data_IF_127242675021
#
_entry.id   IF_127242675021
#
_cell.length_a   1.000
_cell.length_b   1.000
_cell.length_c   1.000
_cell.angle_alpha   90.00
_cell.angle_beta   90.00
_cell.angle_gamma   90.00
#
_symmetry.space_group_name_H-M   'P 1'
#
loop_
_entity.id
_entity.type
_entity.pdbx_description
1 polymer ?
#
# COMPACT_ATOMS: atom_id res chain seq x y z
N UNK A 1 -14.85 0.13 -4.62
CA UNK A 1 -14.18 0.86 -5.66
C UNK A 1 -12.84 0.67 -4.49
N UNK A 2 -11.66 0.70 -5.42
CA UNK A 2 -10.07 0.83 -4.80
C UNK A 2 -9.27 2.08 -4.78
N UNK A 3 -8.94 2.73 -4.81
CA UNK A 3 -8.43 4.44 -4.90
C UNK A 3 -6.52 3.79 -4.41
N UNK A 4 -5.92 3.96 -5.49
CA UNK A 4 -4.71 3.87 -5.93
C UNK A 4 -4.04 5.87 -5.59
N UNK A 5 -2.53 5.85 -5.95
CA UNK A 5 -2.09 7.07 -6.19
C UNK A 5 -1.29 7.70 -7.76
N UNK A 6 -1.76 8.28 -8.36
CA UNK A 6 -0.68 8.74 -9.03
C UNK A 6 0.86 8.44 -8.96
N UNK A 7 1.70 7.81 -9.51
CA UNK A 7 3.05 7.38 -9.99
C UNK A 7 2.95 6.21 -9.10
N UNK A 8 2.35 5.48 -8.20
CA UNK A 8 2.44 4.78 -7.24
C UNK A 8 2.38 3.06 -8.23
N UNK A 9 3.40 2.49 -7.99
CA UNK A 9 3.78 1.01 -8.16
C UNK A 9 3.16 -0.45 -7.08
N UNK A 10 1.91 -0.93 -7.83
CA UNK A 10 1.83 -1.97 -7.16
C UNK A 10 1.63 -3.51 -7.84
N UNK A 11 2.63 -3.67 -8.76
CA UNK A 11 3.27 -4.89 -9.20
C UNK A 11 2.65 -4.92 -10.78
N UNK A 12 2.44 -5.67 -11.52
CA UNK A 12 2.13 -5.56 -12.88
C UNK A 12 1.10 -7.00 -13.18
N UNK A 13 0.42 -7.54 -12.60
CA UNK A 13 -0.79 -8.09 -12.18
C UNK A 13 -2.33 -7.26 -12.67
N UNK A 14 -3.26 -7.52 -13.00
CA UNK A 14 -4.24 -6.36 -13.53
C UNK A 14 -4.46 -5.82 -11.82
N UNK A 15 -4.73 -6.10 -10.85
CA UNK A 15 -5.01 -5.12 -10.01
C UNK A 15 -4.16 -4.73 -9.05
N UNK A 16 -2.49 -5.04 -9.42
CA UNK A 16 -1.56 -3.97 -9.38
C UNK A 16 -1.16 -2.58 -10.57
N UNK A 17 -1.66 -3.00 -11.71
CA UNK A 17 -1.50 -2.18 -13.16
C UNK A 17 -2.46 -0.90 -12.89
N UNK A 18 -3.81 -1.49 -12.62
CA UNK A 18 -5.16 -1.03 -12.33
C UNK A 18 -5.10 0.27 -10.94
N UNK A 19 -4.75 -0.11 -9.69
CA UNK A 19 -4.65 0.76 -8.41
C UNK A 19 -3.01 1.54 -8.62
N UNK A 20 -2.47 1.26 -9.84
CA UNK A 20 -1.20 1.79 -9.90
C UNK A 20 -1.34 3.09 -10.71
N UNK A 21 0.08 4.11 -10.88
CA UNK A 21 -0.43 5.11 -11.47
C UNK A 21 0.55 5.59 -12.29
N UNK A 22 1.90 4.73 -13.08
CA UNK A 22 2.68 4.94 -13.31
C UNK A 22 2.13 4.80 -14.87
N UNK A 23 2.47 5.68 -15.88
CA UNK A 23 1.81 5.62 -17.19
C UNK A 23 2.31 4.48 -18.01
N UNK A 24 3.66 4.66 -17.84
CA UNK A 24 4.46 3.39 -18.73
C UNK A 24 4.06 2.11 -18.85
N UNK A 25 3.38 1.42 -17.40
CA UNK A 25 3.06 0.76 -17.05
C UNK A 25 1.22 0.33 -17.16
N UNK A 26 1.03 1.41 -17.81
CA UNK A 26 -0.52 1.55 -17.84
C UNK A 26 -0.87 1.14 -19.69
N UNK A 27 -0.10 2.16 -20.19
CA UNK A 27 -0.15 2.67 -21.59
C UNK A 27 -0.65 1.41 -22.60
N UNK A 28 0.41 0.27 -22.42
CA UNK A 28 0.42 -0.89 -23.43
C UNK A 28 -0.94 -1.92 -23.20
N UNK A 29 -1.62 -1.83 -21.68
CA UNK A 29 -2.64 -3.01 -21.42
C UNK A 29 -4.15 -2.16 -21.59
N UNK A 30 -4.31 -1.53 -22.68
CA UNK A 30 -5.58 -1.40 -22.61
C UNK A 30 -6.40 -0.81 -21.08
N UNK A 31 -7.53 -1.84 -21.06
CA UNK A 31 -9.18 -1.54 -20.38
C UNK A 31 -7.96 -2.19 -19.20
N UNK A 32 -8.60 -1.37 -17.70
CA UNK A 32 -8.01 -1.90 -16.54
C UNK A 32 -9.33 -2.06 -16.10
N UNK A 33 -9.35 -2.68 -14.31
CA UNK A 33 -10.33 -3.11 -13.87
C UNK A 33 -11.11 -2.02 -13.59
N UNK A 34 -12.24 -2.01 -13.71
CA UNK A 34 -13.49 -0.90 -13.26
C UNK A 34 -13.60 -0.95 -11.51
N UNK A 35 -14.20 0.52 -11.67
CA UNK A 35 -13.82 0.73 -10.15
C UNK A 35 -12.89 1.28 -9.38
N UNK A 36 -11.78 1.56 -10.24
CA UNK A 36 -10.35 2.35 -9.77
C UNK A 36 -10.56 3.59 -9.65
N UNK A 37 -9.88 4.55 -8.47
CA UNK A 37 -9.96 5.77 -8.91
C UNK A 37 -8.32 6.47 -8.60
N UNK A 38 -7.39 7.58 -8.43
CA UNK A 38 -6.55 7.80 -7.97
C UNK A 38 -6.41 9.23 -7.19
N UNK A 39 -6.03 9.21 -6.40
CA UNK A 39 -5.43 10.50 -5.44
C UNK A 39 -4.33 10.98 -6.49
N UNK A 40 -4.13 12.26 -6.61
CA UNK A 40 -3.18 13.04 -7.33
C UNK A 40 -1.69 12.97 -6.10
N UNK A 41 -0.59 13.16 -7.31
CA UNK A 41 0.42 12.64 -6.41
C UNK A 41 1.02 13.34 -5.88
N UNK A 42 1.93 13.38 -4.81
CA UNK A 42 2.61 14.32 -3.90
C UNK A 42 3.89 14.91 -4.36
N UNK A 43 4.28 14.41 -5.43
CA UNK A 43 6.03 14.95 -6.14
C UNK A 43 5.73 16.37 -6.35
N UNK A 44 6.14 17.70 -5.83
CA UNK A 44 5.90 19.31 -6.66
C UNK A 44 7.11 19.50 -6.15
N UNK A 45 8.13 20.08 -7.67
CA UNK A 45 9.76 20.33 -7.14
C UNK A 45 9.45 22.05 -7.08
N UNK A 46 8.05 22.85 -7.42
CA UNK A 46 8.42 23.89 -7.27
C UNK A 46 8.31 24.45 -5.77
N UNK A 47 7.78 23.67 -4.95
CA UNK A 47 7.12 23.89 -3.56
C UNK A 47 8.47 22.69 -2.87
N UNK A 48 9.30 22.38 -3.25
CA UNK A 48 9.53 21.13 -2.64
C UNK A 48 11.21 20.73 -2.90
N UNK A 49 11.58 21.51 -4.03
CA UNK A 49 12.90 21.24 -4.58
C UNK A 49 13.92 21.00 -3.38
N UNK A 50 14.59 20.17 -3.53
CA UNK A 50 16.00 20.02 -2.85
C UNK A 50 15.57 19.78 -1.25
N UNK A 51 14.00 19.35 -0.94
CA UNK A 51 13.83 18.76 0.43
C UNK A 51 15.12 17.65 0.94
N UNK A 52 15.30 17.82 1.99
CA UNK A 52 15.70 16.27 2.84
C UNK A 52 15.00 15.56 3.91
N UNK A 53 14.67 15.02 3.24
CA UNK A 53 14.03 13.82 4.39
C UNK A 53 11.81 14.09 3.16
N UNK A 54 11.41 13.92 4.76
CA UNK A 54 10.00 14.83 3.75
C UNK A 54 9.71 16.03 3.77
N UNK A 55 9.06 16.03 2.38
CA UNK A 55 9.09 17.60 2.09
C UNK A 55 7.89 18.49 2.94
N UNK A 56 7.70 19.81 3.21
CA UNK A 56 6.96 20.55 4.15
C UNK A 56 5.97 21.07 3.60
N UNK A 57 5.34 20.49 1.85
CA UNK A 57 4.51 21.33 1.56
C UNK A 57 3.79 19.81 0.53
N UNK A 58 2.59 19.94 0.97
CA UNK A 58 1.90 19.09 0.35
C UNK A 58 0.87 18.01 1.17
N UNK A 59 0.65 18.38 2.80
CA UNK A 59 -0.19 17.36 3.35
C UNK A 59 -1.58 17.61 3.34
N UNK A 60 -2.22 18.33 2.51
CA UNK A 60 -3.44 18.69 2.26
C UNK A 60 -3.64 18.30 0.93
N UNK A 61 -2.71 17.31 0.05
CA UNK A 61 -3.47 16.60 -1.06
C UNK A 61 -4.04 15.06 -0.56
N UNK A 62 -3.84 14.91 0.67
CA UNK A 62 -4.43 14.44 1.23
C UNK A 62 -6.06 13.59 1.27
N UNK A 63 -6.49 15.08 1.52
CA UNK A 63 -7.76 15.73 1.53
C UNK A 63 -8.52 15.89 -0.14
N UNK A 64 -7.56 14.94 -1.14
CA UNK A 64 -8.32 14.93 -2.60
C UNK A 64 -9.37 13.18 -2.06
N UNK A 65 -8.66 12.62 -1.63
CA UNK A 65 -9.94 11.54 -0.95
C UNK A 65 -11.27 11.67 -0.44
N UNK A 66 -11.88 12.89 0.16
CA UNK A 66 -12.65 13.75 0.52
C UNK A 66 -13.45 13.99 -0.90
N UNK A 67 -13.14 14.50 -1.85
CA UNK A 67 -13.14 14.57 -3.42
C UNK A 67 -14.11 13.45 -3.88
N UNK A 68 -13.06 12.42 -3.96
CA UNK A 68 -13.59 11.32 -4.11
C UNK A 68 -14.69 10.76 -3.04
N UNK A 69 -14.92 10.51 -2.04
CA UNK A 69 -15.78 10.76 -1.20
C UNK A 69 -17.17 11.02 -1.22
N UNK A 70 -16.90 12.03 -1.58
CA UNK A 70 -18.33 13.26 -2.57
C UNK A 70 -18.83 12.86 -3.81
N UNK A 71 -17.64 12.05 -4.71
CA UNK A 71 -18.12 11.74 -6.43
C UNK A 71 -18.76 10.25 -6.15
N UNK A 72 -18.25 9.41 -5.09
CA UNK A 72 -18.71 8.01 -5.35
C UNK A 72 -19.36 7.38 -3.83
N UNK A 73 -19.61 8.05 -2.87
CA UNK A 73 -19.80 7.73 -1.56
C UNK A 73 -18.98 6.55 -0.57
N UNK A 74 -18.35 7.26 0.36
CA UNK A 74 -18.00 6.38 1.45
C UNK A 74 -18.55 4.85 1.11
N UNK A 75 -19.22 4.17 1.21
CA UNK A 75 -19.59 3.09 1.68
C UNK A 75 -19.47 1.85 -0.02
N UNK A 76 -19.02 3.00 -1.20
CA UNK A 76 -19.05 2.54 -2.64
C UNK A 76 -17.16 2.17 -2.40
N UNK A 77 -16.26 3.06 -1.39
CA UNK A 77 -15.08 2.74 -1.46
C UNK A 77 -14.22 2.24 -0.23
N UNK A 78 -13.85 0.33 -0.94
CA UNK A 78 -13.17 -0.50 0.20
C UNK A 78 -11.84 0.21 0.87
N UNK A 79 -10.67 0.35 0.08
CA UNK A 79 -9.73 0.58 0.14
C UNK A 79 -8.84 1.41 -0.49
N UNK A 80 -7.94 2.29 0.31
CA UNK A 80 -6.75 3.46 -0.16
C UNK A 80 -5.63 2.60 0.16
N UNK A 81 -4.97 2.48 -1.58
CA UNK A 81 -3.22 1.64 -1.05
C UNK A 81 -2.55 3.00 -2.04
N UNK A 82 -1.21 2.76 -0.76
CA UNK A 82 -0.57 3.85 -1.05
C UNK A 82 1.52 3.32 -0.69
N UNK A 83 1.86 3.28 -1.46
CA UNK A 83 3.61 2.99 -0.67
C UNK A 83 3.76 4.48 0.16
N UNK A 84 4.48 4.19 1.10
CA UNK A 84 4.77 4.99 2.09
C UNK A 84 6.11 5.85 1.78
N UNK A 85 6.72 5.75 1.09
CA UNK A 85 7.41 6.29 -0.14
C UNK A 85 7.36 5.76 -1.39
N UNK A 86 6.97 6.22 -2.27
CA UNK A 86 7.16 5.92 -3.80
C UNK A 86 7.98 5.74 -4.46
N UNK A 87 8.63 4.24 -4.55
CA UNK A 87 9.59 3.66 -4.71
C UNK A 87 9.79 3.76 -6.01
N UNK A 88 9.12 2.85 -6.88
CA UNK A 88 9.73 3.15 -8.43
C UNK A 88 9.35 4.42 -9.16
N UNK A 89 9.25 5.53 -8.45
CA UNK A 89 8.94 6.55 -9.56
C UNK A 89 9.73 7.34 -8.97
N UNK A 90 11.05 6.66 -8.37
CA UNK A 90 12.41 8.06 -7.71
C UNK A 90 12.42 7.81 -6.26
N UNK A 91 11.72 7.43 -5.92
CA UNK A 91 12.10 7.22 -4.27
C UNK A 91 11.71 8.80 -3.74
N UNK A 92 10.14 8.86 -3.79
CA UNK A 92 9.77 9.87 -3.67
C UNK A 92 9.15 10.24 -2.19
N UNK A 93 9.87 10.66 -1.04
CA UNK A 93 9.18 10.76 0.42
C UNK A 93 7.80 11.25 0.65
N UNK A 94 6.37 11.21 1.59
CA UNK A 94 5.67 11.73 1.66
C UNK A 94 6.17 13.25 1.94
N UNK A 95 4.75 13.74 1.93
CA UNK A 95 5.01 15.32 2.39
C UNK A 95 5.14 15.21 4.18
N UNK A 96 5.57 15.97 5.17
CA UNK A 96 4.69 15.69 6.49
C UNK A 96 3.59 15.91 6.21
N UNK A 97 3.00 14.93 7.21
CA UNK A 97 1.76 14.96 7.73
C UNK A 97 0.48 14.47 6.66
N UNK A 98 1.27 14.11 5.53
CA UNK A 98 0.60 13.16 4.55
C UNK A 98 -0.21 12.22 4.74
N UNK A 99 0.70 11.11 5.29
CA UNK A 99 0.61 9.77 5.41
C UNK A 99 -0.68 9.67 6.89
N UNK A 100 -0.36 10.36 8.04
CA UNK A 100 -1.41 10.88 9.29
C UNK A 100 -2.66 11.39 8.75
N UNK A 101 -2.54 12.51 8.03
CA UNK A 101 -3.87 12.51 7.45
C UNK A 101 -4.78 12.00 6.47
N UNK A 102 -4.05 10.99 5.66
CA UNK A 102 -4.88 9.93 4.74
C UNK A 102 -5.35 8.84 6.04
N UNK A 103 -4.34 8.72 6.80
CA UNK A 103 -4.97 7.75 7.88
C UNK A 103 -6.59 8.44 8.67
N UNK A 104 -6.71 9.81 8.69
CA UNK A 104 -7.61 10.35 9.56
C UNK A 104 -8.89 10.28 8.48
N UNK A 105 -8.19 10.40 7.36
CA UNK A 105 -9.55 10.48 6.52
C UNK A 105 -10.28 9.15 5.83
N UNK A 106 -9.25 7.85 6.21
CA UNK A 106 -9.75 6.25 5.60
C UNK A 106 -10.41 6.17 7.08
N UNK A 107 -10.07 6.52 8.13
CA UNK A 107 -10.82 5.87 9.80
C UNK A 107 -12.18 6.52 9.90
N UNK A 108 -12.19 8.25 9.37
CA UNK A 108 -13.86 8.66 9.21
C UNK A 108 -14.31 8.14 8.59
N UNK A 109 -14.19 7.69 7.28
CA UNK A 109 -14.94 6.97 6.20
C UNK A 109 -15.45 5.79 6.29
N UNK A 110 -14.47 4.96 7.15
CA UNK A 110 -14.67 4.13 7.34
C UNK A 110 -14.40 3.10 5.74
N UNK A 111 -12.98 3.50 5.30
CA UNK A 111 -12.18 3.01 4.70
C UNK A 111 -10.74 2.45 4.56
N UNK A 112 -10.33 1.27 4.34
CA UNK A 112 -9.24 0.22 4.68
C UNK A 112 -7.85 1.49 4.02
N UNK A 113 -7.34 1.19 4.58
CA UNK A 113 -5.76 1.84 4.77
C UNK A 113 -4.64 1.11 4.29
N UNK A 114 -4.28 0.72 3.09
CA UNK A 114 -3.14 -0.46 2.41
C UNK A 114 -1.62 0.36 2.48
N UNK A 115 -1.10 0.30 3.29
CA UNK A 115 0.88 -0.02 2.95
C UNK A 115 1.05 -0.73 1.73
N UNK A 116 1.50 -0.26 0.80
CA UNK A 116 2.86 -0.95 0.27
C UNK A 116 4.15 -0.88 0.22
N UNK A 117 4.48 -1.61 1.65
CA UNK A 117 5.57 -1.86 1.86
C UNK A 117 6.61 -2.40 1.31
N UNK A 118 6.42 -2.89 0.31
CA UNK A 118 7.56 -3.85 -0.53
C UNK A 118 8.92 -3.51 -1.03
N UNK A 119 8.82 -1.79 -0.58
CA UNK A 119 10.78 -1.46 -0.73
C UNK A 119 10.81 -0.96 0.66
N UNK A 120 9.65 -0.41 1.65
CA UNK A 120 9.95 0.32 3.16
C UNK A 120 9.97 -0.76 3.89
N UNK A 121 9.89 -2.18 4.17
CA UNK A 121 9.91 -2.67 5.51
C UNK A 121 10.97 -3.79 5.24
N UNK A 122 11.46 -4.32 6.65
CA UNK A 122 12.65 -4.65 7.03
C UNK A 122 13.77 -4.01 6.96
N UNK A 123 14.11 -3.10 7.76
CA UNK A 123 14.90 -2.18 8.33
C UNK A 123 15.31 -1.08 7.28
N UNK A 124 15.06 -1.27 5.27
CA UNK A 124 14.84 -0.11 4.95
C UNK A 124 14.92 1.18 5.11
N UNK A 125 14.04 1.63 6.27
CA UNK A 125 13.75 3.10 6.80
C UNK A 125 14.66 3.40 7.89
N UNK A 126 15.40 2.15 8.67
CA UNK A 126 15.88 1.68 9.91
C UNK A 126 15.45 1.84 10.97
N UNK A 127 13.57 1.32 10.52
CA UNK A 127 12.84 0.58 11.58
C UNK A 127 12.31 -0.62 10.93
N UNK A 128 11.25 -1.29 11.58
CA UNK A 128 10.78 -2.75 11.02
C UNK A 128 10.42 -2.56 10.05
N UNK A 129 9.65 -1.30 9.93
CA UNK A 129 8.03 -1.16 9.11
C UNK A 129 8.35 0.31 8.51
N UNK A 130 8.00 1.05 7.09
CA UNK A 130 7.40 1.99 6.65
C UNK A 130 6.90 2.71 7.94
N UNK A 131 5.17 2.18 8.17
CA UNK A 131 4.77 2.59 9.01
C UNK A 131 5.17 2.85 10.49
N UNK A 132 5.82 2.10 10.83
CA UNK A 132 6.46 2.57 12.26
C UNK A 132 7.43 3.54 12.18
N UNK A 133 8.16 4.00 11.00
CA UNK A 133 9.25 4.85 11.04
C UNK A 133 8.03 6.36 10.92
N UNK A 134 7.15 6.48 9.68
CA UNK A 134 6.13 7.73 10.10
C UNK A 134 5.16 7.94 10.69
N UNK A 135 5.07 6.39 11.86
CA UNK A 135 4.25 6.19 13.30
C UNK A 135 2.75 6.57 12.41
N UNK A 136 2.80 6.18 11.39
CA UNK A 136 0.91 5.54 11.00
C UNK A 136 0.80 4.40 10.83
N UNK A 137 -0.46 3.69 11.37
CA UNK A 137 -0.64 2.33 11.55
C UNK A 137 -1.78 1.85 10.49
N UNK A 138 -1.68 1.16 8.83
CA UNK A 138 -2.47 0.62 7.91
C UNK A 138 -3.18 -0.12 8.61
N UNK A 139 -4.27 -0.33 7.89
CA UNK A 139 -5.42 -1.71 8.35
C UNK A 139 -4.76 -3.15 7.43
N UNK A 140 -3.71 -2.63 6.46
CA UNK A 140 -2.83 -3.71 5.59
C UNK A 140 -1.50 -3.90 5.24
N UNK A 141 -0.72 -4.62 5.60
CA UNK A 141 0.94 -3.98 4.41
C UNK A 141 0.82 -5.10 3.89
N UNK A 142 1.05 -4.99 2.50
CA UNK A 142 1.66 -5.73 1.65
C UNK A 142 3.30 -5.62 1.68
N UNK A 143 4.11 -6.68 1.64
CA UNK A 143 5.40 -6.38 1.98
C UNK A 143 6.03 -7.80 0.61
N UNK A 144 7.64 -7.71 0.54
CA UNK A 144 7.93 -8.76 -0.22
C UNK A 144 9.51 -8.44 0.07
N UNK A 145 10.61 -8.65 -1.14
CA UNK A 145 11.57 -8.29 -1.38
C UNK A 145 12.72 -8.36 -0.15
N UNK A 146 12.45 -7.97 0.78
CA UNK A 146 13.68 -7.61 2.03
C UNK A 146 13.07 -8.50 3.17
N UNK A 147 11.93 -9.12 3.44
CA UNK A 147 11.27 -10.44 3.97
C UNK A 147 12.13 -11.48 3.82
N UNK A 148 12.54 -12.08 2.69
CA UNK A 148 13.47 -12.88 2.55
C UNK A 148 15.30 -12.66 2.39
N UNK A 149 15.31 -11.52 2.56
CA UNK A 149 16.58 -10.93 2.17
C UNK A 149 16.85 -10.75 0.70
N UNK A 150 15.71 -10.92 -0.35
CA UNK A 150 16.21 -10.99 -1.67
C UNK A 150 16.16 -12.53 -1.96
N UNK A 151 16.94 -13.12 -1.12
CA UNK A 151 17.43 -14.77 -1.29
C UNK A 151 16.60 -15.36 -1.92
N UNK A 152 15.23 -15.79 -1.87
CA UNK A 152 14.53 -16.47 -2.69
C UNK A 152 13.19 -15.77 -3.07
N UNK A 153 12.10 -15.74 -4.21
CA UNK A 153 11.13 -14.79 -4.19
C UNK A 153 9.96 -15.50 -3.13
N UNK A 154 9.08 -14.20 -2.27
CA UNK A 154 8.66 -14.31 -1.68
C UNK A 154 7.29 -12.55 -1.20
N UNK A 155 6.63 -13.25 -1.19
CA UNK A 155 5.51 -11.82 -0.46
C UNK A 155 4.88 -11.91 0.51
N UNK A 156 3.96 -11.18 0.96
CA UNK A 156 2.80 -11.32 2.09
C UNK A 156 2.14 -10.40 2.34
N UNK A 157 1.41 -10.89 2.89
CA UNK A 157 0.06 -9.76 3.12
C UNK A 157 -0.37 -9.89 4.51
N UNK A 158 -0.60 -8.90 5.36
CA UNK A 158 -0.57 -8.44 6.93
C UNK A 158 -1.71 -7.82 6.75
N UNK A 159 -2.06 -8.61 7.96
CA UNK A 159 -3.94 -7.64 8.52
C UNK A 159 -4.24 -7.61 9.68
N UNK A 160 -4.44 -6.21 10.15
CA UNK A 160 -4.94 -5.96 11.50
C UNK A 160 -6.04 -6.93 11.82
N UNK A 161 -5.72 -7.37 13.15
CA UNK A 161 -6.58 -8.46 13.94
C UNK A 161 -8.40 -8.24 13.51
N UNK A 162 -8.74 -7.15 13.96
CA UNK A 162 -10.04 -6.89 13.54
C UNK A 162 -10.76 -7.95 11.53
N UNK A 163 -9.61 -7.84 11.11
CA UNK A 163 -9.74 -8.09 9.49
C UNK A 163 -9.71 -9.38 9.84
N UNK A 164 -8.93 -10.00 10.14
CA UNK A 164 -9.05 -11.44 10.03
C UNK A 164 -10.30 -12.09 11.05
N UNK A 165 -10.47 -11.81 12.44
CA UNK A 165 -11.27 -11.93 13.20
C UNK A 165 -12.96 -12.13 12.45
N UNK A 166 -12.72 -10.98 11.39
CA UNK A 166 -13.82 -10.60 10.68
C UNK A 166 -14.05 -11.60 9.29
N UNK A 167 -13.05 -12.50 9.12
CA UNK A 167 -13.08 -13.68 7.91
C UNK A 167 -13.55 -14.92 8.78
N UNK A 168 -13.04 -14.99 9.76
CA UNK A 168 -13.29 -16.31 10.78
C UNK A 168 -14.53 -16.41 10.94
N UNK A 169 -15.14 -15.31 11.81
CA UNK A 169 -16.80 -15.15 12.06
C UNK A 169 -17.54 -15.28 11.33
N UNK A 170 -17.42 -15.16 9.82
CA UNK A 170 -18.51 -15.30 8.86
C UNK A 170 -18.16 -16.31 7.66
N UNK A 171 -17.15 -16.90 8.15
CA UNK A 171 -17.06 -18.64 7.47
C UNK A 171 -18.38 -19.39 7.51
N UNK A 172 -18.54 -19.35 6.17
CA UNK A 172 -19.89 -20.13 5.70
C UNK A 172 -18.96 -21.66 5.39
N UNK A 173 -17.86 -21.67 4.89
CA UNK A 173 -17.19 -22.76 4.35
C UNK A 173 -16.27 -23.23 5.17
N UNK A 174 -15.69 -24.41 5.42
CA UNK A 174 -15.19 -25.51 6.14
C UNK A 174 -13.22 -24.52 5.58
N UNK A 175 -13.16 -23.52 4.94
CA UNK A 175 -11.97 -22.90 4.53
C UNK A 175 -12.69 -20.84 4.53
N UNK A 176 -11.84 -20.47 5.33
CA UNK A 176 -12.52 -19.21 5.72
C UNK A 176 -12.09 -18.10 4.60
N UNK A 177 -10.64 -18.22 4.05
CA UNK A 177 -10.32 -17.17 2.56
C UNK A 177 -9.77 -18.84 1.55
N UNK A 178 -10.83 -18.69 0.71
CA UNK A 178 -10.35 -19.59 -0.49
C UNK A 178 -9.63 -18.86 -1.66
N UNK A 179 -8.32 -18.81 -0.56
CA UNK A 179 -7.33 -17.70 -1.52
C UNK A 179 -5.73 -18.57 -1.53
N UNK A 180 -4.97 -18.78 -2.61
CA UNK A 180 -4.26 -19.11 -2.09
C UNK A 180 -3.16 -19.50 -3.93
N UNK A 181 -1.89 -19.35 -3.93
CA UNK A 181 -1.30 -19.50 -4.79
C UNK A 181 -0.63 -20.84 -5.03
N UNK A 182 0.10 -21.33 -6.04
CA UNK A 182 0.54 -23.15 -6.13
C UNK A 182 1.68 -22.84 -4.52
N UNK A 183 2.08 -22.10 -4.67
CA UNK A 183 3.62 -21.99 -3.81
C UNK A 183 3.34 -21.40 -2.61
N UNK A 184 1.99 -20.88 -1.83
CA UNK A 184 1.78 -20.14 -1.02
C UNK A 184 2.02 -21.13 -0.32
N UNK A 185 3.06 -20.67 1.09
CA UNK A 185 3.71 -21.57 2.30
C UNK A 185 5.19 -22.10 2.24
N UNK A 186 5.78 -21.75 1.04
CA UNK A 186 6.42 -22.64 0.78
C UNK A 186 7.72 -22.48 0.94
N UNK A 187 8.00 -24.07 1.54
CA UNK A 187 9.21 -24.51 2.88
C UNK A 187 10.05 -22.91 3.14
N UNK A 188 11.06 -23.26 2.13
CA UNK A 188 12.52 -22.79 1.79
C UNK A 188 12.01 -21.16 1.66
N UNK A 189 10.71 -20.67 0.75
CA UNK A 189 10.65 -18.91 1.36
C UNK A 189 10.81 -18.83 2.56
N UNK A 190 9.44 -19.20 3.64
CA UNK A 190 8.94 -19.05 4.65
C UNK A 190 10.51 -19.70 5.81
N UNK A 191 11.19 -20.39 5.21
CA UNK A 191 12.51 -20.67 6.52
C UNK A 191 13.28 -19.41 6.21
N UNK A 192 13.57 -18.87 5.05
CA UNK A 192 14.35 -18.00 4.60
C UNK A 192 13.90 -16.65 5.37
N UNK A 193 12.22 -16.50 5.45
CA UNK A 193 11.85 -15.01 5.81
C UNK A 193 12.21 -15.58 7.41
N UNK A 194 11.89 -16.26 8.20
CA UNK A 194 12.06 -16.51 9.68
C UNK A 194 13.73 -16.26 9.65
N UNK A 195 14.54 -16.71 9.08
CA UNK A 195 15.53 -16.29 9.06
C UNK A 195 15.83 -14.91 8.88
N UNK A 196 15.34 -13.84 7.83
CA UNK A 196 15.65 -12.48 7.97
C UNK A 196 14.59 -11.56 9.05
N UNK A 197 13.53 -12.57 9.85
CA UNK A 197 13.40 -11.88 11.03
C UNK A 197 13.96 -11.80 12.37
N UNK A 198 14.62 -12.60 12.46
CA UNK A 198 15.49 -13.08 13.53
C UNK A 198 17.13 -12.15 13.50
N UNK A 199 17.15 -11.26 12.51
CA UNK A 199 18.39 -9.83 12.47
C UNK A 199 17.33 -9.01 12.89
#
# INVERSE_FOLDING_TARGET
RLIGRERGYHGVGFGGISVGGMVKNRMYFGSMLNGVDHLRHTHNLKLNAFSKGEPEHGAELADDLERLVQLHDASTIAAVIVEPIAGSTGALPPPKGYLKRLRELCTKHDILLIFDEVVTAFGRMGKATGSEFFGVTPDIISCAKGITNATIPMGATIVQDFIYESMMENADAPIELFHGYTYSGHPVACAAALATLDI
#
